data_IF_135811905829
#
_entry.id   IF_135811905829
#
_cell.length_a   1.000
_cell.length_b   1.000
_cell.length_c   1.000
_cell.angle_alpha   90.00
_cell.angle_beta   90.00
_cell.angle_gamma   90.00
#
_symmetry.space_group_name_H-M   'P 1'
#
loop_
_entity.id
_entity.type
_entity.pdbx_description
1 polymer ?
#
# COMPACT_ATOMS: atom_id res chain seq x y z
N UNK A 1 18.38 34.97 -20.89
CA UNK A 1 17.21 35.82 -20.82
C UNK A 1 17.98 37.24 -20.58
N UNK A 2 17.39 37.93 -21.15
CA UNK A 2 17.98 39.52 -21.12
C UNK A 2 17.78 40.46 -20.28
N UNK A 3 18.66 41.32 -19.48
CA UNK A 3 18.24 41.86 -18.57
C UNK A 3 16.40 42.53 -18.18
N UNK A 4 16.47 43.26 -19.30
CA UNK A 4 14.54 43.67 -19.48
C UNK A 4 13.98 42.52 -19.01
N UNK A 5 13.65 41.24 -19.15
CA UNK A 5 12.99 40.23 -18.94
C UNK A 5 13.27 40.01 -17.80
N UNK A 6 14.31 40.65 -16.88
CA UNK A 6 14.45 40.10 -15.70
C UNK A 6 13.65 41.39 -14.58
N UNK A 7 14.27 42.50 -15.01
CA UNK A 7 13.61 43.41 -14.53
C UNK A 7 11.87 43.60 -14.72
N UNK A 8 11.44 43.19 -15.62
CA UNK A 8 9.74 42.94 -15.87
C UNK A 8 9.01 41.95 -15.21
N UNK A 9 9.77 40.68 -14.73
CA UNK A 9 9.65 39.38 -13.77
C UNK A 9 9.75 40.14 -12.49
N UNK A 10 10.93 41.04 -12.08
CA UNK A 10 11.13 41.50 -10.47
C UNK A 10 9.86 42.38 -10.23
N UNK A 11 9.23 43.10 -11.42
CA UNK A 11 7.93 44.04 -11.06
C UNK A 11 6.54 43.11 -11.45
N UNK A 12 5.97 42.35 -11.64
CA UNK A 12 5.30 41.70 -12.14
C UNK A 12 4.67 41.08 -10.34
N UNK A 13 3.39 41.42 -10.32
CA UNK A 13 2.35 40.51 -9.03
C UNK A 13 2.47 39.04 -9.33
N UNK A 14 1.87 38.81 -8.41
CA UNK A 14 1.49 36.95 -8.34
C UNK A 14 0.43 36.91 -9.44
N UNK A 15 -0.46 37.41 -9.86
CA UNK A 15 -1.59 37.84 -10.90
C UNK A 15 -0.81 37.78 -12.39
N UNK A 16 0.33 38.53 -12.74
CA UNK A 16 0.92 38.16 -13.81
C UNK A 16 1.33 37.28 -14.21
N UNK A 17 2.42 37.21 -13.25
CA UNK A 17 3.31 35.67 -13.19
C UNK A 17 1.89 34.38 -13.44
N UNK A 18 1.00 34.44 -13.11
CA UNK A 18 -0.46 33.33 -13.20
C UNK A 18 -0.82 33.08 -14.59
N UNK A 19 -0.66 34.66 -15.42
CA UNK A 19 -1.03 34.74 -16.06
C UNK A 19 -0.76 34.33 -17.39
N UNK A 20 0.74 35.12 -16.88
CA UNK A 20 1.71 34.14 -17.95
C UNK A 20 2.06 32.84 -18.13
N UNK A 21 1.92 32.21 -17.15
CA UNK A 21 2.14 30.78 -16.46
C UNK A 21 0.84 30.08 -17.42
N UNK A 22 -0.43 30.79 -17.51
CA UNK A 22 -1.66 30.35 -18.43
C UNK A 22 -0.94 30.20 -19.80
N UNK A 23 -0.82 31.21 -20.29
CA UNK A 23 -0.02 31.66 -21.76
C UNK A 23 0.98 30.52 -21.74
N UNK A 24 1.58 30.52 -21.29
CA UNK A 24 2.58 29.73 -21.68
C UNK A 24 2.58 28.08 -21.84
N UNK A 25 1.60 27.91 -21.44
CA UNK A 25 0.93 26.27 -20.82
C UNK A 25 1.77 25.52 -19.75
N UNK A 26 2.07 25.84 -18.75
CA UNK A 26 3.30 25.77 -17.69
C UNK A 26 1.70 25.61 -16.80
N UNK A 27 0.88 24.41 -16.79
CA UNK A 27 -0.16 24.23 -16.22
C UNK A 27 0.19 23.42 -15.00
N UNK A 28 1.36 22.41 -14.98
CA UNK A 28 2.15 22.12 -13.49
C UNK A 28 2.58 22.88 -12.56
N UNK A 29 2.61 24.02 -12.79
CA UNK A 29 2.92 24.97 -11.84
C UNK A 29 1.84 25.48 -11.34
N UNK A 30 0.34 25.11 -11.22
CA UNK A 30 -0.70 26.01 -11.37
C UNK A 30 -1.39 25.15 -9.96
N UNK A 31 -2.60 25.24 -9.45
CA UNK A 31 -3.53 24.66 -9.12
C UNK A 31 -4.59 24.79 -10.01
N UNK A 32 -5.71 24.13 -9.74
CA UNK A 32 -7.23 23.91 -10.96
C UNK A 32 -8.05 25.48 -11.14
N UNK A 33 -7.99 25.99 -10.02
CA UNK A 33 -8.18 27.61 -9.72
C UNK A 33 -7.58 28.37 -10.20
N UNK A 34 -6.55 28.29 -10.21
CA UNK A 34 -5.27 29.20 -10.83
C UNK A 34 -5.23 28.98 -12.58
N UNK A 35 -5.43 27.54 -12.89
CA UNK A 35 -5.09 27.59 -14.69
C UNK A 35 -6.71 28.05 -14.84
N UNK A 36 -7.75 28.17 -14.08
CA UNK A 36 -9.28 27.67 -14.76
C UNK A 36 -9.76 29.74 -14.90
N UNK A 37 -8.99 30.43 -13.56
CA UNK A 37 -8.65 31.78 -13.56
C UNK A 37 -7.93 32.51 -14.76
N UNK A 38 -7.17 31.80 -15.04
CA UNK A 38 -5.97 32.13 -16.20
C UNK A 38 -6.98 32.12 -17.57
N UNK A 39 -7.37 30.80 -17.84
CA UNK A 39 -8.09 30.47 -18.81
C UNK A 39 -9.73 31.29 -19.10
N UNK A 40 -10.09 31.63 -18.05
CA UNK A 40 -11.61 32.57 -17.83
C UNK A 40 -11.65 33.44 -17.82
N UNK A 41 -12.77 34.35 -18.95
CA UNK A 41 -12.39 35.26 -19.25
C UNK A 41 -12.82 36.47 -17.93
N UNK A 42 -12.20 37.44 -18.30
CA UNK A 42 -11.69 38.66 -17.73
C UNK A 42 -12.32 39.14 -16.57
N UNK A 43 -13.63 38.83 -16.16
CA UNK A 43 -14.59 38.87 -15.19
C UNK A 43 -14.44 38.26 -14.17
N UNK A 44 -14.28 37.01 -14.41
CA UNK A 44 -14.12 35.59 -12.81
C UNK A 44 -13.44 36.47 -11.99
N UNK A 45 -13.83 36.64 -10.66
CA UNK A 45 -13.17 36.88 -9.71
C UNK A 45 -12.33 36.25 -9.50
N UNK A 46 -10.78 36.35 -9.74
CA UNK A 46 -9.46 35.68 -9.39
C UNK A 46 -9.43 35.06 -7.91
N UNK A 47 -8.74 34.17 -8.01
CA UNK A 47 -8.55 33.32 -6.60
C UNK A 47 -7.87 33.99 -5.56
N UNK A 48 -8.03 34.27 -4.59
CA UNK A 48 -6.80 35.04 -3.35
C UNK A 48 -5.64 34.25 -4.13
N UNK A 49 -4.24 35.15 -4.50
CA UNK A 49 -3.32 34.88 -4.53
C UNK A 49 -2.37 34.38 -3.17
N UNK A 50 -2.88 34.46 -2.15
CA UNK A 50 -2.87 33.50 -0.60
C UNK A 50 -3.32 32.09 -0.81
N UNK A 51 -4.45 31.53 -1.71
CA UNK A 51 -4.67 30.64 -1.65
C UNK A 51 -4.17 29.13 -3.01
N UNK A 52 -3.25 30.38 -3.66
CA UNK A 52 -2.86 29.40 -4.84
C UNK A 52 -1.26 29.44 -5.19
N UNK A 53 -1.05 29.26 -6.19
CA UNK A 53 0.72 29.28 -6.63
C UNK A 53 1.16 30.62 -6.95
N UNK A 54 2.01 31.09 -5.17
CA UNK A 54 2.25 32.45 -5.08
C UNK A 54 4.07 32.42 -5.56
N UNK A 55 4.65 31.51 -5.95
CA UNK A 55 5.88 30.86 -5.97
C UNK A 55 6.38 29.95 -4.95
N UNK A 56 5.90 29.95 -3.87
CA UNK A 56 5.88 29.26 -2.91
C UNK A 56 4.53 28.87 -2.36
N UNK A 57 4.05 28.00 -2.70
CA UNK A 57 2.95 26.74 -2.94
C UNK A 57 2.86 26.78 -1.13
N UNK A 58 1.80 27.54 -0.25
CA UNK A 58 1.86 27.55 0.93
C UNK A 58 1.56 26.06 1.00
N UNK A 59 2.25 24.88 1.82
CA UNK A 59 2.01 23.30 2.37
C UNK A 59 0.18 23.51 2.79
N UNK A 60 -0.65 22.88 2.61
CA UNK A 60 -1.60 22.86 3.47
C UNK A 60 -0.89 22.21 4.66
N UNK A 61 -1.33 23.10 6.08
CA UNK A 61 -0.43 22.21 7.06
C UNK A 61 -0.60 20.83 7.59
N UNK A 62 0.39 20.11 7.37
CA UNK A 62 0.34 18.51 7.39
C UNK A 62 -0.74 18.64 8.48
N UNK A 63 -1.92 17.86 8.51
CA UNK A 63 -2.99 17.50 9.72
C UNK A 63 -1.99 16.27 10.57
N UNK A 64 -1.48 17.08 11.42
CA UNK A 64 -0.63 15.86 12.16
C UNK A 64 -1.76 15.26 13.26
N UNK A 65 -1.66 13.53 12.67
CA UNK A 65 -2.55 12.63 13.40
C UNK A 65 -2.12 12.68 14.58
N UNK A 66 -2.39 12.27 15.67
CA UNK A 66 -1.92 11.53 16.93
C UNK A 66 -1.52 10.36 16.29
N UNK A 67 0.30 10.02 17.13
CA UNK A 67 1.04 8.88 16.28
C UNK A 67 0.09 7.94 16.98
N UNK A 68 -0.25 7.14 16.43
CA UNK A 68 -0.81 5.42 16.91
C UNK A 68 0.03 5.06 18.14
N UNK A 69 -0.77 4.47 18.76
CA UNK A 69 -0.21 3.55 20.06
C UNK A 69 0.84 2.27 19.31
N UNK A 70 2.27 2.47 19.88
CA UNK A 70 2.78 0.65 19.04
C UNK A 70 1.91 -0.45 19.57
N UNK A 71 1.98 -1.23 18.75
CA UNK A 71 1.30 -2.15 19.10
C UNK A 71 2.55 -3.35 19.91
N UNK A 72 1.51 -3.38 21.08
CA UNK A 72 2.64 -4.20 21.86
C UNK A 72 2.02 -5.95 22.22
N UNK A 73 1.68 -6.40 21.23
CA UNK A 73 0.78 -7.69 21.30
C UNK A 73 2.18 -9.16 21.45
N UNK A 74 2.44 -9.79 22.41
CA UNK A 74 3.14 -10.27 22.57
C UNK A 74 3.03 -11.99 21.46
N UNK A 75 4.01 -12.22 20.88
CA UNK A 75 3.10 -13.17 19.33
C UNK A 75 3.34 -14.54 20.15
N UNK A 76 4.29 -14.84 21.85
CA UNK A 76 3.88 -15.91 21.99
C UNK A 76 2.39 -16.34 23.08
N UNK A 77 1.73 -14.83 23.40
CA UNK A 77 0.66 -14.92 23.95
C UNK A 77 -0.39 -15.35 22.69
N UNK A 78 0.07 -14.66 21.68
CA UNK A 78 -1.10 -15.25 20.19
C UNK A 78 -1.10 -16.51 20.02
N UNK A 79 0.27 -17.12 19.97
CA UNK A 79 0.82 -18.99 19.44
C UNK A 79 -0.34 -19.93 20.74
N UNK A 80 -0.75 -18.98 22.11
CA UNK A 80 -1.00 -19.87 23.21
C UNK A 80 -3.05 -19.36 22.94
N UNK A 81 -2.80 -18.19 22.67
CA UNK A 81 -4.54 -18.25 22.49
C UNK A 81 -5.22 -19.17 21.57
N UNK A 82 -3.82 -18.93 20.51
CA UNK A 82 -4.32 -20.04 19.21
C UNK A 82 -3.99 -21.25 19.43
N UNK A 83 -3.72 -21.94 20.08
CA UNK A 83 -3.86 -23.52 20.75
C UNK A 83 -5.39 -23.56 21.67
N UNK A 84 -5.30 -22.85 22.47
CA UNK A 84 -6.60 -22.56 23.41
C UNK A 84 -7.56 -22.93 22.71
N UNK A 85 -7.74 -22.13 21.50
CA UNK A 85 -8.89 -22.12 21.05
C UNK A 85 -9.48 -20.90 21.15
N UNK A 86 -10.40 -20.46 19.87
CA UNK A 86 -11.44 -19.05 20.14
C UNK A 86 -10.65 -17.84 19.65
N UNK A 87 -9.76 -17.47 19.54
CA UNK A 87 -9.02 -16.42 18.40
C UNK A 87 -8.94 -16.38 17.46
N UNK A 88 -10.67 -15.27 16.96
CA UNK A 88 -10.80 -15.02 15.99
C UNK A 88 -9.75 -14.05 14.78
N UNK A 89 -9.55 -13.54 15.30
CA UNK A 89 -8.75 -12.05 15.16
C UNK A 89 -6.64 -12.28 15.60
N UNK A 90 -5.96 -12.33 14.87
CA UNK A 90 -4.83 -11.94 14.86
C UNK A 90 -4.01 -10.69 14.57
N UNK A 91 -3.72 -9.88 15.60
CA UNK A 91 -2.82 -8.47 14.79
C UNK A 91 -1.51 -8.35 15.28
N UNK A 92 -0.36 -8.92 14.31
CA UNK A 92 0.86 -8.68 14.98
C UNK A 92 1.52 -7.30 14.26
N UNK A 93 0.84 -6.47 13.69
CA UNK A 93 1.59 -5.81 12.47
C UNK A 93 2.44 -5.04 13.49
N UNK A 94 3.39 -4.44 12.67
CA UNK A 94 4.84 -3.73 13.20
C UNK A 94 5.08 -4.25 14.32
N UNK A 95 4.68 -5.47 14.90
CA UNK A 95 5.36 -5.76 16.11
C UNK A 95 6.61 -6.86 15.20
N UNK A 96 7.89 -6.56 15.90
CA UNK A 96 9.45 -7.06 14.79
C UNK A 96 9.30 -8.77 15.71
N UNK A 97 9.25 -9.83 14.39
CA UNK A 97 8.79 -11.42 14.87
C UNK A 97 10.14 -12.42 14.46
N UNK A 98 10.66 -12.81 15.76
CA UNK A 98 12.16 -13.71 15.24
C UNK A 98 10.91 -14.69 14.11
N UNK A 99 11.74 -15.43 13.27
CA UNK A 99 11.92 -16.61 12.04
C UNK A 99 11.09 -17.57 12.69
N UNK A 100 12.12 -17.77 13.89
CA UNK A 100 11.41 -19.10 14.96
C UNK A 100 10.12 -19.24 15.26
N UNK A 101 9.68 -17.66 15.78
CA UNK A 101 8.20 -17.55 16.36
C UNK A 101 7.31 -17.69 15.02
N UNK A 102 7.52 -17.52 14.26
CA UNK A 102 7.06 -17.39 12.87
C UNK A 102 6.67 -18.46 12.84
N UNK A 103 7.99 -19.61 12.67
CA UNK A 103 7.67 -20.38 12.45
C UNK A 103 6.24 -21.65 13.29
N UNK A 104 6.93 -21.19 14.19
CA UNK A 104 5.78 -21.61 15.24
C UNK A 104 4.55 -21.46 15.43
N UNK A 105 4.31 -19.89 14.64
CA UNK A 105 2.98 -19.25 14.49
C UNK A 105 2.27 -19.94 13.24
N UNK A 106 2.82 -20.33 12.44
CA UNK A 106 2.35 -21.15 11.33
C UNK A 106 2.08 -22.54 11.61
N UNK A 107 3.28 -23.24 12.17
CA UNK A 107 2.69 -24.42 12.53
C UNK A 107 1.42 -24.96 13.00
N UNK A 108 1.00 -24.00 14.42
CA UNK A 108 -0.12 -23.67 14.79
C UNK A 108 -1.03 -23.37 13.87
N UNK A 109 -0.76 -22.40 13.36
CA UNK A 109 -1.67 -21.84 11.80
C UNK A 109 -2.53 -23.64 11.49
N UNK A 110 -1.57 -24.16 10.75
CA UNK A 110 -2.38 -25.86 9.93
C UNK A 110 -3.61 -26.26 10.45
N UNK A 111 -3.29 -26.41 11.87
CA UNK A 111 -4.15 -27.14 12.73
C UNK A 111 -5.40 -26.28 13.47
N UNK A 112 -5.24 -24.68 13.23
CA UNK A 112 -6.45 -24.11 14.17
C UNK A 112 -7.12 -23.93 13.44
N UNK A 113 -8.45 -24.39 13.94
CA UNK A 113 -9.58 -23.96 13.23
C UNK A 113 -10.50 -22.93 13.69
N UNK A 114 -10.26 -21.81 14.33
CA UNK A 114 -11.02 -20.68 15.13
C UNK A 114 -10.40 -19.41 14.40
N UNK A 115 -9.10 -19.05 13.87
CA UNK A 115 -8.36 -17.94 13.72
C UNK A 115 -9.14 -17.55 12.26
N UNK A 116 -9.96 -16.45 12.27
CA UNK A 116 -10.74 -15.82 10.65
C UNK A 116 -9.43 -14.89 10.40
N UNK A 117 -8.83 -14.57 11.13
CA UNK A 117 -8.01 -13.25 10.36
C UNK A 117 -6.72 -12.83 10.93
N UNK A 118 -5.71 -12.55 10.16
CA UNK A 118 -4.24 -12.94 10.33
C UNK A 118 -3.53 -11.67 9.95
N UNK A 119 -3.05 -10.34 10.75
CA UNK A 119 -2.39 -9.64 10.32
C UNK A 119 -1.30 -9.79 10.34
N UNK A 120 -0.08 -9.39 9.23
CA UNK A 120 1.64 -9.70 10.16
C UNK A 120 2.20 -8.32 9.10
N UNK A 121 1.68 -7.20 8.84
CA UNK A 121 2.11 -6.04 8.18
C UNK A 121 3.55 -6.11 9.53
N UNK A 122 4.64 -5.57 8.12
CA UNK A 122 5.68 -5.12 9.03
C UNK A 122 6.59 -6.11 10.13
N UNK A 123 6.38 -7.35 10.28
CA UNK A 123 6.68 -7.91 10.81
C UNK A 123 8.23 -8.68 10.89
N UNK A 124 8.40 -8.09 9.49
CA UNK A 124 10.29 -8.85 8.74
C UNK A 124 9.94 -10.08 8.73
N UNK A 125 8.89 -10.79 8.18
CA UNK A 125 8.97 -12.07 7.51
C UNK A 125 9.50 -11.84 6.62
N UNK A 126 10.71 -13.16 6.33
CA UNK A 126 11.01 -12.97 5.41
C UNK A 126 10.79 -14.73 4.42
N UNK A 127 11.59 -15.10 3.48
CA UNK A 127 11.35 -16.48 2.43
C UNK A 127 10.89 -17.34 3.16
N UNK A 128 11.83 -17.75 4.17
CA UNK A 128 12.00 -18.70 5.07
C UNK A 128 10.44 -19.37 5.82
N UNK A 129 10.40 -18.41 6.48
CA UNK A 129 8.80 -18.87 7.50
C UNK A 129 8.02 -18.45 6.09
N UNK A 130 7.95 -17.27 5.36
CA UNK A 130 6.83 -17.56 3.82
C UNK A 130 6.29 -18.82 3.26
N UNK A 131 7.85 -19.32 3.10
CA UNK A 131 7.40 -20.42 2.59
C UNK A 131 6.67 -21.54 3.30
N UNK A 132 6.66 -21.29 4.75
CA UNK A 132 5.83 -22.39 6.05
C UNK A 132 4.53 -21.67 6.19
N UNK A 133 4.47 -20.58 6.05
CA UNK A 133 3.10 -19.77 5.64
C UNK A 133 2.16 -20.44 4.69
N UNK A 134 2.61 -20.43 3.33
CA UNK A 134 2.16 -21.45 2.48
C UNK A 134 1.74 -22.78 2.69
N UNK A 135 2.80 -23.38 3.16
CA UNK A 135 2.49 -25.06 3.30
C UNK A 135 1.33 -24.88 4.55
N UNK A 136 1.24 -23.99 5.54
CA UNK A 136 -0.01 -23.80 6.30
C UNK A 136 -1.23 -23.45 5.68
N UNK A 137 -1.40 -22.61 4.70
CA UNK A 137 -2.35 -22.08 4.20
C UNK A 137 -3.19 -23.70 3.47
N UNK A 138 -2.21 -24.61 2.88
CA UNK A 138 -2.40 -25.89 1.89
C UNK A 138 -3.30 -26.74 2.82
N UNK A 139 -3.30 -26.32 4.03
CA UNK A 139 -3.58 -27.34 5.53
C UNK A 139 -5.07 -26.70 6.30
N UNK A 140 -5.29 -25.13 6.25
CA UNK A 140 -5.68 -24.16 7.10
C UNK A 140 -7.10 -24.02 6.06
N UNK A 141 -8.67 -24.24 7.18
CA UNK A 141 -9.75 -23.90 6.07
C UNK A 141 -10.57 -23.03 6.82
N UNK A 142 -9.76 -22.17 7.77
CA UNK A 142 -10.62 -21.37 8.51
C UNK A 142 -10.07 -20.07 8.48
N UNK A 143 -8.83 -19.55 7.72
CA UNK A 143 -8.42 -17.95 8.10
C UNK A 143 -9.00 -17.97 6.17
N UNK A 144 -9.59 -16.56 6.90
CA UNK A 144 -10.62 -15.42 4.90
C UNK A 144 -9.60 -14.44 5.20
N UNK A 145 -8.64 -14.00 6.16
CA UNK A 145 -8.12 -12.76 5.62
C UNK A 145 -6.72 -12.61 6.29
N UNK A 146 -5.79 -12.89 5.13
CA UNK A 146 -4.36 -12.49 5.45
C UNK A 146 -3.87 -11.20 4.86
N UNK A 147 -2.96 -10.18 5.73
CA UNK A 147 -2.16 -9.28 5.28
C UNK A 147 -0.20 -9.51 5.78
N UNK A 148 0.71 -9.75 4.87
CA UNK A 148 1.30 -9.54 5.00
C UNK A 148 2.09 -8.59 4.47
N UNK A 149 1.59 -7.42 4.28
CA UNK A 149 2.12 -5.64 3.60
C UNK A 149 3.64 -5.51 4.71
N UNK A 150 4.64 -5.00 3.58
CA UNK A 150 5.11 -4.53 4.55
C UNK A 150 6.51 -5.49 4.77
N UNK A 151 6.64 -6.51 4.08
CA UNK A 151 7.87 -7.79 4.69
C UNK A 151 8.61 -8.02 3.65
N UNK A 152 9.17 -8.75 3.53
CA UNK A 152 10.78 -8.85 3.29
C UNK A 152 10.63 -10.61 2.51
N UNK A 153 9.56 -10.43 1.93
CA UNK A 153 8.97 -11.96 0.72
C UNK A 153 9.44 -11.65 -0.50
N UNK A 154 10.16 -12.54 -1.47
CA UNK A 154 10.33 -12.39 -2.50
C UNK A 154 9.60 -12.74 -3.45
N UNK A 155 9.16 -12.35 -4.46
CA UNK A 155 8.54 -12.50 -5.61
C UNK A 155 8.16 -13.92 -5.66
N UNK A 156 8.97 -15.11 -6.17
CA UNK A 156 8.99 -16.48 -6.30
C UNK A 156 7.87 -17.02 -4.89
N UNK A 157 8.44 -16.42 -3.80
CA UNK A 157 7.76 -16.60 -2.89
C UNK A 157 5.98 -16.41 -2.60
N UNK A 158 5.97 -15.46 -3.17
CA UNK A 158 4.32 -14.60 -2.93
C UNK A 158 3.75 -15.44 -4.32
N UNK A 159 3.97 -16.41 -4.84
CA UNK A 159 3.97 -16.84 -6.17
C UNK A 159 2.99 -18.46 -5.64
N UNK A 160 3.91 -18.86 -4.68
CA UNK A 160 3.79 -19.87 -3.71
C UNK A 160 2.31 -19.96 -2.55
N UNK A 161 2.38 -18.69 -2.05
CA UNK A 161 1.30 -18.16 -1.19
C UNK A 161 0.28 -18.54 -1.94
N UNK A 162 -0.03 -17.61 -3.27
CA UNK A 162 -1.26 -17.51 -3.78
C UNK A 162 -1.54 -18.99 -4.40
N UNK A 163 -0.85 -19.58 -4.89
CA UNK A 163 -0.83 -21.08 -5.36
C UNK A 163 -1.88 -21.91 -3.94
N UNK A 164 -0.91 -21.88 -2.81
CA UNK A 164 -1.51 -22.35 -1.66
C UNK A 164 -2.80 -21.74 -1.47
N UNK A 165 -3.29 -20.42 -1.79
CA UNK A 165 -4.59 -20.12 -1.07
C UNK A 165 -5.50 -20.59 -2.29
N UNK A 166 -5.00 -21.36 -3.31
CA UNK A 166 -6.16 -21.94 -3.89
C UNK A 166 -6.24 -23.26 -3.92
N UNK A 167 -5.47 -23.83 -3.19
CA UNK A 167 -5.92 -25.71 -2.50
C UNK A 167 -7.58 -25.52 -1.53
N UNK A 168 -7.47 -24.91 -0.65
CA UNK A 168 -9.35 -24.91 0.22
C UNK A 168 -9.86 -24.05 -0.56
N UNK A 169 -9.62 -22.90 -1.12
CA UNK A 169 -10.56 -21.69 -1.44
C UNK A 169 -11.47 -20.99 -0.18
N UNK A 170 -10.61 -20.89 1.10
CA UNK A 170 -11.07 -20.50 1.95
C UNK A 170 -10.79 -18.62 1.77
N UNK A 171 -9.64 -18.19 1.45
CA UNK A 171 -9.75 -16.45 1.70
C UNK A 171 -10.07 -15.90 0.98
N UNK A 172 -10.84 -15.36 1.55
CA UNK A 172 -11.57 -13.82 0.79
C UNK A 172 -10.63 -12.49 0.45
N UNK A 173 -9.49 -12.48 1.44
CA UNK A 173 -8.58 -11.34 1.44
C UNK A 173 -7.33 -11.82 1.61
N UNK A 174 -6.24 -11.18 0.92
CA UNK A 174 -5.08 -11.47 0.43
C UNK A 174 -4.37 -9.71 0.60
N UNK A 175 -3.55 -9.30 1.56
CA UNK A 175 -2.38 -8.03 1.05
C UNK A 175 -1.37 -8.47 1.11
N UNK A 176 -0.35 -8.27 0.60
CA UNK A 176 0.85 -8.67 0.00
C UNK A 176 1.66 -7.05 -0.48
N UNK A 177 1.42 -5.94 -0.46
CA UNK A 177 1.73 -5.07 -1.42
C UNK A 177 3.21 -4.75 -0.22
N UNK A 178 3.92 -3.72 -1.27
CA UNK A 178 5.39 -3.03 -0.07
C UNK A 178 5.96 -3.70 0.59
N UNK A 179 6.80 -5.18 -0.93
CA UNK A 179 7.97 -6.20 -0.18
C UNK A 179 8.99 -5.58 -0.60
N UNK A 180 10.00 -6.11 -0.28
CA UNK A 180 11.32 -5.53 -0.74
C UNK A 180 11.64 -5.13 -1.45
N UNK A 181 11.15 -6.28 -2.66
CA UNK A 181 11.51 -6.35 -3.93
C UNK A 181 10.23 -5.13 -4.57
N UNK A 182 11.14 -4.14 -5.43
CA UNK A 182 10.69 -2.98 -6.34
C UNK A 182 9.41 -3.09 -7.35
N UNK A 183 10.24 -4.84 -7.64
CA UNK A 183 9.44 -5.04 -8.99
C UNK A 183 9.35 -6.79 -8.43
N UNK A 184 8.15 -6.74 -8.96
CA UNK A 184 7.17 -8.14 -9.07
C UNK A 184 8.20 -9.14 -10.34
N UNK A 185 8.42 -8.30 -11.71
CA UNK A 185 8.41 -8.99 -12.94
C UNK A 185 7.14 -9.82 -13.46
N UNK A 186 7.07 -9.74 -14.61
CA UNK A 186 6.03 -10.13 -15.44
C UNK A 186 5.67 -11.46 -15.10
N UNK A 187 6.89 -12.00 -15.61
CA UNK A 187 6.40 -13.63 -14.84
C UNK A 187 5.79 -14.02 -13.80
N UNK A 188 6.36 -13.73 -12.91
CA UNK A 188 5.66 -13.47 -11.64
C UNK A 188 4.20 -13.05 -11.38
N UNK A 189 4.05 -11.50 -11.76
CA UNK A 189 2.81 -11.37 -12.13
C UNK A 189 2.05 -11.82 -12.69
N UNK A 190 1.92 -12.79 -13.89
CA UNK A 190 1.56 -13.36 -14.84
C UNK A 190 1.14 -14.62 -13.55
N UNK A 191 2.05 -15.71 -13.50
CA UNK A 191 1.38 -16.60 -12.27
C UNK A 191 1.06 -15.91 -11.35
N UNK A 192 0.91 -15.22 -10.44
CA UNK A 192 0.08 -14.89 -9.34
C UNK A 192 -1.62 -14.63 -10.32
N UNK A 193 -1.69 -13.84 -11.45
CA UNK A 193 -2.76 -13.58 -11.88
C UNK A 193 -3.55 -14.80 -12.18
N UNK A 194 -2.68 -15.98 -12.71
CA UNK A 194 -3.08 -17.31 -12.66
C UNK A 194 -3.89 -17.53 -11.79
N UNK A 195 -2.91 -17.82 -10.54
CA UNK A 195 -3.56 -18.13 -9.69
C UNK A 195 -4.62 -17.57 -9.39
N UNK A 196 -5.16 -16.34 -9.00
CA UNK A 196 -6.46 -15.44 -8.59
C UNK A 196 -7.53 -15.50 -9.24
N UNK A 197 -7.40 -15.88 -10.97
CA UNK A 197 -8.01 -16.47 -11.93
C UNK A 197 -8.61 -17.68 -11.61
N UNK A 198 -7.94 -18.73 -11.20
CA UNK A 198 -8.61 -19.80 -10.89
C UNK A 198 -8.99 -19.76 -9.46
N UNK A 199 -9.31 -18.92 -8.60
CA UNK A 199 -9.36 -18.99 -7.47
C UNK A 199 -11.02 -18.69 -7.08
N UNK A 200 -12.35 -18.86 -6.67
CA UNK A 200 -13.41 -18.32 -6.38
C UNK A 200 -13.60 -17.71 -5.21
N UNK A 201 -12.85 -17.55 -4.42
CA UNK A 201 -12.81 -17.40 -3.08
C UNK A 201 -12.38 -15.89 -2.78
N UNK A 202 -11.56 -15.36 -3.07
CA UNK A 202 -10.24 -14.29 -3.25
C UNK A 202 -11.30 -13.34 -3.66
N UNK A 203 -11.83 -11.98 -2.95
CA UNK A 203 -12.72 -11.28 -3.38
C UNK A 203 -11.32 -9.74 -3.17
N UNK A 204 -10.38 -10.15 -2.36
CA UNK A 204 -9.72 -8.67 -2.38
C UNK A 204 -8.05 -9.34 -2.82
N UNK A 205 -7.90 -8.51 -3.49
CA UNK A 205 -5.76 -8.79 -3.48
C UNK A 205 -5.24 -7.74 -3.58
N UNK A 206 -4.38 -6.89 -2.49
CA UNK A 206 -3.58 -6.07 -2.09
C UNK A 206 -2.26 -6.16 -2.88
N UNK A 207 -2.31 -5.94 -3.89
CA UNK A 207 -0.74 -6.43 -4.88
C UNK A 207 -0.73 -5.05 -5.87
N UNK A 208 0.49 -4.78 -5.85
CA UNK A 208 0.88 -3.56 -6.86
C UNK A 208 1.36 -4.39 -8.25
N UNK A 209 1.02 -4.85 -9.35
CA UNK A 209 1.26 -4.94 -11.01
C UNK A 209 1.89 -3.73 -11.42
N UNK A 210 2.90 -4.00 -12.07
CA UNK A 210 3.23 -2.83 -13.07
C UNK A 210 3.09 -3.29 -14.33
N UNK A 211 2.79 -4.09 -14.98
CA UNK A 211 2.54 -4.74 -16.01
C UNK A 211 1.24 -4.70 -16.18
N UNK A 212 0.53 -4.21 -17.37
CA UNK A 212 -0.90 -3.55 -17.69
C UNK A 212 -1.22 -4.84 -18.21
N UNK A 213 -1.16 -6.19 -18.74
CA UNK A 213 -1.67 -7.34 -19.12
C UNK A 213 -2.02 -8.05 -17.89
N UNK A 214 -1.39 -8.03 -16.46
CA UNK A 214 -1.91 -8.59 -15.45
C UNK A 214 -2.67 -7.96 -14.73
N UNK A 215 -3.37 -6.77 -15.17
CA UNK A 215 -4.51 -6.02 -14.42
C UNK A 215 -5.93 -6.50 -14.83
#
# INVERSE_FOLDING_TARGET
MGEEAEKALKGATTNDIIDLAGVLGLHSMMNQEQYHSAQSDKWAPRPDPSTGWSGVTKATPLKEYPAEEPNRTDPEEIIQKMKSGGLKKANLNNVPISDEKLLNLFEVLKSNDSLTELTLANTSLSDFPAANLAAALESNTTLLKLNIESNNVSPQCLVKIFEAANVHQVLTEIKASNQMAQFLGNKVEMAITKAVEGNKSLQRVGLHFDFGDCR
#
